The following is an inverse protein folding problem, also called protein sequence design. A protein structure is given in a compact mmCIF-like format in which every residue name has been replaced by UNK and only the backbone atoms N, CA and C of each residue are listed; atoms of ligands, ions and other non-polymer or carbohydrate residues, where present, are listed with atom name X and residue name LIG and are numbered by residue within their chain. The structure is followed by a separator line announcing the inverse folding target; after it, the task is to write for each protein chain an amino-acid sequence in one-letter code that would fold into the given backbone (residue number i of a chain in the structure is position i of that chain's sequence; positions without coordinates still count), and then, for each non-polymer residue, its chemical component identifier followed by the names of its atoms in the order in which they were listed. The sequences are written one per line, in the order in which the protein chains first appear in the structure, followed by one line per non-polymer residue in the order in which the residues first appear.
data_IF_574391186096
#
_entry.id   IF_574391186096
#
_cell.length_a   1.000
_cell.length_b   1.000
_cell.length_c   1.000
_cell.angle_alpha   90.00
_cell.angle_beta   90.00
_cell.angle_gamma   90.00
#
_symmetry.space_group_name_H-M   'P 1'
#
loop_
_entity.id
_entity.type
_entity.pdbx_description
1 polymer ?
#
# COMPACT_ATOMS: atom_id res chain seq x y z
N UNK A 1 -39.11 10.55 9.42
CA UNK A 1 -38.45 9.45 10.42
C UNK A 1 -36.92 9.57 9.69
N UNK A 2 -35.89 9.87 11.20
CA UNK A 2 -34.86 9.23 11.18
C UNK A 2 -34.83 7.86 11.23
N UNK A 3 -33.76 7.46 10.23
CA UNK A 3 -33.68 5.43 10.77
C UNK A 3 -31.88 5.62 11.15
N UNK A 4 -31.96 5.41 12.55
CA UNK A 4 -30.94 5.29 12.99
C UNK A 4 -30.25 3.78 13.06
N UNK A 5 -29.43 3.06 12.50
CA UNK A 5 -28.90 2.34 12.80
C UNK A 5 -27.25 2.14 13.13
N UNK A 6 -27.51 1.50 14.13
CA UNK A 6 -26.49 0.71 14.89
C UNK A 6 -25.66 -0.22 14.05
N UNK A 7 -24.16 0.45 13.59
CA UNK A 7 -23.76 -0.25 12.28
C UNK A 7 -22.97 -1.39 13.13
N UNK A 8 -22.37 -1.06 13.89
CA UNK A 8 -21.91 -2.16 15.35
C UNK A 8 -21.84 -1.37 16.65
N UNK A 9 -21.42 -1.96 17.92
CA UNK A 9 -21.45 -1.39 19.00
C UNK A 9 -20.23 -0.32 19.18
N UNK A 10 -18.89 -0.63 18.18
CA UNK A 10 -17.87 0.00 18.33
C UNK A 10 -18.31 1.50 17.03
N UNK A 11 -18.51 1.21 16.12
CA UNK A 11 -18.53 2.11 14.87
C UNK A 11 -19.86 3.68 14.88
N UNK A 12 -20.24 3.39 15.88
CA UNK A 12 -20.87 4.34 16.20
C UNK A 12 -22.71 4.61 15.40
N UNK A 13 -23.06 5.85 15.30
CA UNK A 13 -24.91 5.84 14.81
C UNK A 13 -24.65 6.26 13.24
N UNK A 14 -25.48 5.71 12.78
CA UNK A 14 -25.88 6.33 11.20
C UNK A 14 -26.99 7.14 11.38
N UNK A 15 -26.84 8.35 11.05
CA UNK A 15 -28.10 8.93 11.10
C UNK A 15 -28.81 9.66 9.39
N UNK A 16 -30.01 9.57 9.20
CA UNK A 16 -30.24 10.37 7.78
C UNK A 16 -31.13 11.27 7.99
N UNK A 17 -30.33 12.61 7.48
CA UNK A 17 -30.96 13.74 8.05
C UNK A 17 -31.80 14.06 6.41
N UNK A 18 -33.03 14.58 7.17
CA UNK A 18 -33.48 14.96 5.75
C UNK A 18 -33.62 16.72 5.40
N UNK A 19 -33.58 17.03 4.42
CA UNK A 19 -33.78 18.17 3.79
C UNK A 19 -35.06 18.64 3.77
N UNK A 20 -35.39 19.72 4.48
CA UNK A 20 -36.38 20.75 4.89
C UNK A 20 -36.52 22.26 4.56
N UNK A 21 -37.75 22.80 4.99
CA UNK A 21 -37.70 24.33 4.21
C UNK A 21 -36.71 25.05 5.45
N UNK A 22 -36.54 24.64 7.07
CA UNK A 22 -35.73 25.13 7.62
C UNK A 22 -33.93 25.58 7.14
N UNK A 23 -33.63 24.42 6.07
CA UNK A 23 -32.36 24.14 5.64
C UNK A 23 -32.65 25.22 4.08
N UNK A 24 -33.03 25.72 3.99
CA UNK A 24 -33.87 26.65 2.73
C UNK A 24 -33.50 28.11 3.30
N UNK A 25 -34.00 27.92 4.27
CA UNK A 25 -33.69 29.58 5.11
C UNK A 25 -32.43 29.32 5.22
N UNK A 26 -31.79 28.59 5.75
CA UNK A 26 -30.69 28.97 6.42
C UNK A 26 -29.63 28.88 5.04
N UNK A 27 -30.23 28.14 4.00
CA UNK A 27 -28.76 28.64 2.79
C UNK A 27 -29.52 30.00 2.32
N UNK A 28 -31.03 30.69 1.95
CA UNK A 28 -31.07 31.94 1.79
C UNK A 28 -30.63 32.70 2.74
N UNK A 29 -30.12 32.61 3.94
CA UNK A 29 -29.64 33.82 5.33
C UNK A 29 -28.18 34.10 4.98
N UNK A 30 -27.69 33.44 4.52
CA UNK A 30 -26.19 32.98 3.86
C UNK A 30 -26.07 33.74 2.34
N UNK A 31 -27.09 34.18 1.58
CA UNK A 31 -27.05 34.72 0.40
C UNK A 31 -26.28 33.48 -0.40
N UNK A 32 -26.57 31.93 -0.60
CA UNK A 32 -26.14 30.85 -1.32
C UNK A 32 -27.09 30.57 -1.83
N UNK A 33 -26.75 29.61 -3.11
CA UNK A 33 -27.37 29.00 -4.35
C UNK A 33 -27.79 27.82 -3.67
N UNK A 34 -29.14 27.27 -3.60
CA UNK A 34 -29.44 26.10 -3.60
C UNK A 34 -28.98 24.95 -4.22
N UNK A 35 -27.75 24.25 -4.11
CA UNK A 35 -26.95 23.55 -4.86
C UNK A 35 -26.85 21.88 -3.46
N UNK A 36 -26.63 20.93 -4.22
CA UNK A 36 -26.72 20.29 -3.47
C UNK A 36 -25.67 19.98 -2.30
N UNK A 37 -24.22 20.45 -2.32
CA UNK A 37 -23.45 20.64 -1.55
C UNK A 37 -23.86 21.79 -0.50
N UNK A 38 -24.66 22.87 -1.17
CA UNK A 38 -25.21 23.85 -0.13
C UNK A 38 -25.99 23.43 0.81
N UNK A 39 -26.76 22.68 0.46
CA UNK A 39 -27.73 21.84 1.39
C UNK A 39 -27.07 20.85 2.11
N UNK A 40 -26.26 19.92 1.55
CA UNK A 40 -24.95 19.32 2.89
C UNK A 40 -24.73 20.12 3.98
N UNK A 41 -24.07 21.36 3.53
CA UNK A 41 -23.30 22.27 4.47
C UNK A 41 -24.71 23.07 5.55
N UNK A 42 -25.45 23.43 5.26
CA UNK A 42 -26.60 24.00 5.53
C UNK A 42 -27.48 22.93 6.78
N UNK A 43 -27.12 21.93 5.77
CA UNK A 43 -27.65 20.61 7.20
C UNK A 43 -26.53 20.44 8.25
N UNK A 44 -25.14 20.42 7.60
CA UNK A 44 -24.53 20.14 8.87
C UNK A 44 -24.43 21.17 9.84
N UNK A 45 -25.04 22.80 9.39
CA UNK A 45 -24.61 24.10 10.03
C UNK A 45 -26.25 24.12 11.24
N UNK A 46 -27.04 23.54 10.86
CA UNK A 46 -28.27 23.69 11.78
C UNK A 46 -28.54 22.26 12.79
N UNK A 47 -27.72 21.46 12.54
CA UNK A 47 -27.41 20.39 13.47
C UNK A 47 -26.16 20.43 14.37
N UNK A 48 -25.33 20.85 13.66
CA UNK A 48 -24.09 21.56 14.79
C UNK A 48 -24.26 22.32 16.32
N UNK A 49 -24.29 21.58 17.33
CA UNK A 49 -24.86 22.55 18.81
C UNK A 49 -23.85 22.63 19.67
N UNK A 50 -23.54 22.90 20.34
CA UNK A 50 -22.88 23.08 21.57
C UNK A 50 -22.29 21.58 22.31
N UNK A 51 -23.10 20.72 22.35
CA UNK A 51 -23.44 19.22 22.84
C UNK A 51 -22.80 18.66 21.73
N UNK A 52 -23.06 18.46 20.75
CA UNK A 52 -22.74 17.51 19.50
C UNK A 52 -21.82 18.32 18.09
N UNK A 53 -20.73 18.53 18.72
CA UNK A 53 -20.31 19.42 17.80
C UNK A 53 -20.13 18.41 16.32
N UNK A 54 -20.34 19.06 14.68
CA UNK A 54 -20.37 18.51 13.72
C UNK A 54 -19.21 19.04 13.08
N UNK A 55 -18.17 18.02 12.41
CA UNK A 55 -17.23 18.07 11.97
C UNK A 55 -17.57 17.92 10.03
N UNK A 56 -17.44 18.67 9.42
CA UNK A 56 -17.53 18.41 7.76
C UNK A 56 -16.08 17.56 6.88
N UNK A 57 -16.25 16.52 6.55
CA UNK A 57 -15.44 15.91 5.89
C UNK A 57 -15.69 15.77 4.32
N UNK A 58 -14.25 16.72 3.46
CA UNK A 58 -14.63 16.67 2.52
C UNK A 58 -13.29 17.28 1.67
N UNK A 59 -12.76 16.70 0.44
CA UNK A 59 -11.85 16.89 -0.32
C UNK A 59 -12.19 18.09 -1.02
N UNK A 60 -13.46 18.58 -1.63
CA UNK A 60 -13.76 19.94 -2.61
C UNK A 60 -13.03 20.85 -1.98
N UNK A 61 -12.45 21.69 -2.28
CA UNK A 61 -11.94 23.32 -2.00
C UNK A 61 -13.20 24.42 -1.79
N UNK A 62 -14.43 24.04 -2.96
CA UNK A 62 -15.81 25.11 -2.66
C UNK A 62 -16.18 24.90 -1.21
N UNK A 63 -16.27 23.20 -0.96
CA UNK A 63 -16.86 23.03 0.41
C UNK A 63 -16.23 23.07 1.63
N UNK A 64 -15.26 22.97 1.31
CA UNK A 64 -14.00 23.57 2.37
C UNK A 64 -14.11 25.25 2.41
N UNK A 65 -14.51 25.79 1.46
CA UNK A 65 -14.26 27.29 2.02
C UNK A 65 -15.28 27.43 2.88
N UNK A 66 -16.67 27.49 1.90
CA UNK A 66 -17.92 27.59 2.55
C UNK A 66 -18.14 26.59 3.77
N UNK A 67 -17.89 25.67 4.05
CA UNK A 67 -18.27 25.13 5.70
C UNK A 67 -16.94 25.86 6.51
N UNK A 68 -15.99 26.46 6.39
CA UNK A 68 -15.16 26.87 7.38
C UNK A 68 -15.34 28.47 7.20
N UNK A 69 -15.53 29.53 6.08
CA UNK A 69 -15.58 30.89 6.06
C UNK A 69 -16.90 31.59 6.42
N UNK A 70 -17.91 30.58 6.15
CA UNK A 70 -19.70 30.71 6.01
C UNK A 70 -20.38 30.57 6.98
N UNK A 71 -20.06 29.21 7.28
CA UNK A 71 -20.58 28.15 8.54
C UNK A 71 -20.31 28.33 9.70
N UNK A 72 -18.92 28.89 9.85
CA UNK A 72 -18.12 28.56 10.86
C UNK A 72 -18.05 27.02 11.28
N UNK A 73 -17.96 26.00 10.23
CA UNK A 73 -17.51 24.91 11.11
C UNK A 73 -16.56 23.76 11.22
N UNK A 74 -16.17 23.06 11.57
CA UNK A 74 -15.18 22.79 11.87
C UNK A 74 -14.88 21.26 10.48
N UNK A 75 -13.73 21.39 9.32
CA UNK A 75 -13.60 20.73 8.50
C UNK A 75 -12.22 20.30 8.50
N UNK A 76 -12.23 18.97 7.97
CA UNK A 76 -11.13 17.92 7.56
C UNK A 76 -11.37 17.61 5.62
N UNK A 77 -9.98 17.25 5.64
CA UNK A 77 -9.93 16.55 4.47
C UNK A 77 -10.26 15.12 4.78
N UNK A 78 -10.83 14.38 3.80
CA UNK A 78 -11.16 12.70 4.01
C UNK A 78 -9.42 12.34 3.84
N UNK A 79 -8.45 13.32 3.24
CA UNK A 79 -6.89 12.64 3.81
C UNK A 79 -6.92 12.90 4.97
N UNK A 80 -7.06 13.95 5.91
CA UNK A 80 -6.98 13.99 6.78
C UNK A 80 -7.22 12.86 7.85
N UNK A 81 -7.80 11.97 7.72
CA UNK A 81 -8.90 10.61 8.34
C UNK A 81 -7.77 9.77 7.88
N UNK A 82 -7.23 9.33 7.12
CA UNK A 82 -5.91 8.18 6.91
C UNK A 82 -5.19 8.03 8.58
N UNK A 83 -5.49 7.14 8.36
CA UNK A 83 -4.64 6.49 9.74
C UNK A 83 -3.34 6.69 9.62
N UNK A 84 -2.30 6.27 8.64
CA UNK A 84 -1.21 7.10 8.47
C UNK A 84 -1.31 8.03 7.80
N UNK A 85 -0.66 9.24 8.57
CA UNK A 85 -0.87 10.93 8.14
C UNK A 85 0.60 11.37 7.51
N UNK A 86 1.47 10.51 8.40
CA UNK A 86 3.24 11.00 7.64
C UNK A 86 3.45 9.46 7.69
N UNK A 87 3.70 9.51 5.91
CA UNK A 87 5.22 8.01 5.53
C UNK A 87 6.28 8.20 6.25
N UNK A 88 6.76 8.91 6.67
CA UNK A 88 8.11 9.23 7.26
C UNK A 88 8.23 8.42 8.91
N UNK A 89 6.96 8.30 9.62
CA UNK A 89 6.80 8.10 10.47
C UNK A 89 5.89 6.04 10.53
N UNK A 90 5.56 6.08 9.58
CA UNK A 90 4.77 4.64 9.14
C UNK A 90 5.41 4.01 7.82
N UNK A 91 6.49 2.56 9.07
CA UNK A 91 7.34 2.05 8.16
C UNK A 91 6.61 0.23 8.13
N UNK A 92 6.00 0.16 8.08
CA UNK A 92 4.87 -1.24 8.41
C UNK A 92 5.23 -1.73 9.72
N UNK A 93 5.96 -1.51 10.29
CA UNK A 93 6.93 -1.71 11.71
C UNK A 93 6.97 -0.77 12.76
N UNK A 94 7.15 -0.77 13.83
CA UNK A 94 7.41 -0.58 15.16
C UNK A 94 8.60 -0.56 15.75
N UNK A 95 9.63 -0.30 16.08
CA UNK A 95 10.68 -0.95 17.18
C UNK A 95 10.50 -0.85 18.06
N UNK A 96 10.87 -1.68 19.40
CA UNK A 96 10.66 -1.14 20.78
C UNK A 96 11.26 -2.16 21.57
N UNK A 97 12.07 -1.25 22.77
CA UNK A 97 12.86 -1.96 23.67
C UNK A 97 12.29 -2.06 24.98
N UNK A 98 12.79 -3.21 25.46
CA UNK A 98 12.20 -3.62 26.44
C UNK A 98 12.73 -4.03 27.35
N UNK A 99 12.99 -3.85 28.56
CA UNK A 99 13.39 -4.54 30.00
C UNK A 99 13.41 -5.98 30.23
N UNK A 100 13.88 -7.27 30.81
CA UNK A 100 13.03 -8.06 31.08
C UNK A 100 11.66 -8.57 31.78
N UNK A 101 11.34 -7.69 32.65
CA UNK A 101 10.03 -7.26 33.41
C UNK A 101 9.24 -6.77 32.45
N UNK A 102 9.23 -6.15 31.56
CA UNK A 102 8.10 -5.71 30.21
C UNK A 102 8.29 -6.59 29.14
N UNK A 103 9.09 -7.37 28.96
CA UNK A 103 9.40 -8.80 27.82
C UNK A 103 8.08 -9.76 28.44
N UNK A 104 8.66 -9.80 29.53
CA UNK A 104 7.84 -10.94 30.61
C UNK A 104 6.31 -10.85 30.45
N UNK A 105 5.74 -9.36 30.89
CA UNK A 105 4.25 -8.71 30.78
C UNK A 105 4.08 -8.81 29.49
N UNK A 106 4.37 -8.56 28.64
CA UNK A 106 4.09 -8.55 26.95
C UNK A 106 3.37 -9.76 26.60
N UNK A 107 4.43 -10.89 26.70
CA UNK A 107 4.26 -12.64 26.21
C UNK A 107 3.05 -12.98 26.88
N UNK A 108 2.33 -12.24 28.48
CA UNK A 108 1.30 -13.05 28.74
C UNK A 108 0.40 -11.90 28.28
N UNK A 109 0.33 -11.11 28.20
CA UNK A 109 -0.96 -9.69 27.49
C UNK A 109 -0.80 -9.89 25.91
N UNK A 110 -0.11 -10.55 25.39
CA UNK A 110 0.00 -10.16 23.70
C UNK A 110 -1.42 -10.14 22.88
N UNK A 111 -2.29 -9.93 24.03
CA UNK A 111 -3.71 -9.92 22.91
C UNK A 111 -4.33 -8.43 23.69
N UNK A 112 -3.08 -7.55 23.93
CA UNK A 112 -3.52 -6.71 24.35
C UNK A 112 -2.34 -5.42 23.24
N UNK A 113 -3.38 -4.40 22.28
CA UNK A 113 -2.92 -3.89 21.40
C UNK A 113 -2.42 -2.83 22.39
N UNK A 114 -0.91 -2.82 22.90
CA UNK A 114 0.01 -1.88 23.91
C UNK A 114 0.66 -1.19 22.79
N UNK A 115 0.78 -1.27 22.03
CA UNK A 115 1.83 0.04 21.09
C UNK A 115 0.78 0.58 19.83
N UNK A 116 -0.27 0.26 20.05
CA UNK A 116 -1.30 0.86 19.06
C UNK A 116 -1.25 0.29 17.77
N UNK A 117 -0.55 -1.07 17.75
CA UNK A 117 -0.11 -1.40 15.93
C UNK A 117 -1.68 -1.09 15.46
N UNK A 118 -1.28 -1.30 13.91
CA UNK A 118 -2.29 -1.31 12.91
C UNK A 118 -2.64 -2.54 12.39
N UNK A 119 -3.73 -3.32 12.22
CA UNK A 119 -4.00 -4.86 11.23
C UNK A 119 -2.96 -4.64 10.20
N UNK A 120 -1.61 -6.40 10.79
CA UNK A 120 -0.90 -6.35 9.91
C UNK A 120 0.13 -5.76 9.73
N UNK A 121 0.28 -4.75 11.14
CA UNK A 121 1.84 -3.83 11.07
C UNK A 121 2.41 -4.90 12.47
N UNK A 122 3.74 -4.53 12.07
CA UNK A 122 4.96 -5.60 12.30
C UNK A 122 5.35 -4.84 13.90
N UNK A 123 5.67 -5.57 15.00
CA UNK A 123 6.62 -4.99 16.17
C UNK A 123 8.21 -5.77 16.27
N UNK A 124 9.36 -5.03 15.82
CA UNK A 124 10.45 -6.02 16.44
C UNK A 124 11.02 -5.63 17.73
N UNK A 125 11.11 -6.73 18.26
CA UNK A 125 11.08 -6.52 20.20
C UNK A 125 12.52 -6.42 20.41
N UNK A 126 13.32 -5.53 21.12
CA UNK A 126 14.86 -5.81 21.18
C UNK A 126 15.12 -5.74 23.24
N UNK A 127 16.29 -5.94 23.33
CA UNK A 127 16.56 -6.19 24.87
C UNK A 127 17.41 -4.31 24.54
N UNK A 128 17.05 -4.26 25.67
CA UNK A 128 18.23 -2.93 26.23
C UNK A 128 19.57 -2.63 25.72
N UNK A 129 20.18 -3.59 25.29
CA UNK A 129 21.63 -4.05 25.13
C UNK A 129 21.34 -4.03 23.32
N UNK A 130 20.32 -3.84 22.68
CA UNK A 130 19.92 -3.17 21.64
C UNK A 130 19.69 -4.86 20.49
N UNK A 131 19.80 -5.74 21.37
CA UNK A 131 19.47 -7.06 20.44
C UNK A 131 18.23 -7.43 20.52
N UNK A 132 17.98 -7.98 19.10
CA UNK A 132 16.60 -8.57 18.73
C UNK A 132 16.03 -9.59 19.31
N UNK A 133 15.16 -9.75 20.27
CA UNK A 133 14.56 -11.57 21.02
C UNK A 133 13.59 -11.63 19.64
N UNK A 134 12.95 -11.14 19.42
CA UNK A 134 11.64 -11.50 18.45
C UNK A 134 11.05 -10.13 17.78
N UNK A 135 10.32 -11.03 16.80
CA UNK A 135 9.43 -10.14 15.85
C UNK A 135 7.63 -11.01 16.04
N UNK A 136 7.22 -9.70 16.26
CA UNK A 136 5.67 -10.06 15.94
C UNK A 136 4.56 -9.86 14.86
N UNK A 137 3.48 -9.99 15.02
CA UNK A 137 2.73 -9.26 13.95
C UNK A 137 1.38 -9.06 14.45
N UNK A 138 0.96 -7.88 14.87
CA UNK A 138 -1.01 -7.39 15.51
C UNK A 138 -1.15 -8.44 14.22
N UNK A 139 -2.54 -9.14 14.60
CA UNK A 139 -3.82 -9.42 13.42
C UNK A 139 -4.65 -9.10 14.01
N UNK A 140 -5.35 -8.18 14.58
CA UNK A 140 -6.47 -7.68 15.57
C UNK A 140 -6.89 -8.43 16.33
N UNK A 141 -6.21 -9.11 17.06
CA UNK A 141 -6.71 -10.12 18.39
C UNK A 141 -5.32 -10.37 18.87
N UNK A 142 -4.23 -10.51 18.73
CA UNK A 142 -2.82 -10.71 19.43
C UNK A 142 -1.86 -10.50 18.18
N UNK A 143 -0.71 -10.15 19.04
CA UNK A 143 0.66 -9.91 18.47
C UNK A 143 1.29 -11.33 18.50
N UNK A 144 0.86 -11.93 17.00
CA UNK A 144 1.04 -13.08 16.32
C UNK A 144 2.69 -13.43 16.29
N UNK A 145 3.30 -14.79 16.08
CA UNK A 145 4.51 -15.19 15.61
C UNK A 145 4.45 -15.13 14.25
N UNK A 146 5.76 -14.83 13.71
CA UNK A 146 5.65 -14.74 12.21
C UNK A 146 5.98 -16.23 11.51
N UNK A 147 5.36 -16.40 10.52
CA UNK A 147 5.56 -17.93 9.94
C UNK A 147 5.90 -17.70 9.00
N UNK A 148 7.33 -18.21 8.14
CA UNK A 148 7.64 -17.74 6.86
C UNK A 148 8.80 -19.21 6.73
N UNK A 149 9.12 -19.64 5.64
CA UNK A 149 10.23 -20.30 5.07
C UNK A 149 11.18 -19.66 4.08
N UNK A 150 12.60 -20.68 4.93
CA UNK A 150 13.79 -19.75 3.85
C UNK A 150 13.45 -21.15 2.29
N UNK A 151 13.57 -20.00 1.01
CA UNK A 151 13.25 -20.04 -0.35
C UNK A 151 14.53 -21.07 -0.51
N UNK A 152 14.15 -22.22 -1.40
CA UNK A 152 15.56 -22.28 -2.50
C UNK A 152 14.39 -22.22 -3.58
N UNK A 153 15.86 -21.42 -4.12
CA UNK A 153 15.71 -20.91 -5.78
C UNK A 153 16.50 -21.51 -6.98
N UNK A 154 16.28 -22.35 -7.71
CA UNK A 154 17.07 -22.48 -8.83
C UNK A 154 18.14 -21.53 -9.50
N UNK A 155 17.75 -20.28 -9.41
CA UNK A 155 18.53 -19.16 -10.03
C UNK A 155 19.64 -18.57 -9.18
N UNK A 156 18.81 -18.52 -7.40
CA UNK A 156 19.94 -17.57 -6.45
C UNK A 156 20.18 -18.54 -5.52
N UNK A 157 19.99 -19.70 -5.52
CA UNK A 157 20.52 -20.63 -4.36
C UNK A 157 19.39 -20.24 -3.25
N UNK A 158 19.87 -20.46 -1.94
CA UNK A 158 19.34 -20.45 -0.86
C UNK A 158 19.41 -19.00 -0.55
N UNK A 159 17.32 -18.64 -0.81
CA UNK A 159 17.30 -17.41 -0.11
C UNK A 159 17.02 -17.11 1.32
N UNK A 160 17.29 -16.31 2.11
CA UNK A 160 16.46 -15.89 3.44
C UNK A 160 17.11 -14.88 3.80
N UNK A 161 16.30 -14.28 4.98
CA UNK A 161 16.37 -13.14 5.24
C UNK A 161 17.72 -12.99 5.75
N UNK A 162 18.09 -11.48 5.27
CA UNK A 162 19.80 -10.89 6.18
C UNK A 162 19.87 -9.48 6.94
N UNK A 163 18.71 -9.05 6.92
CA UNK A 163 18.54 -8.27 8.19
C UNK A 163 16.63 -8.15 8.52
N UNK A 164 16.41 -7.09 9.60
CA UNK A 164 15.01 -7.40 10.24
C UNK A 164 14.27 -7.10 9.43
N UNK A 165 14.03 -6.15 8.28
CA UNK A 165 13.24 -5.94 7.77
C UNK A 165 13.17 -6.93 6.44
N UNK A 166 13.77 -7.45 5.98
CA UNK A 166 13.66 -8.60 5.14
C UNK A 166 13.07 -9.86 5.87
N UNK A 167 13.12 -9.92 7.43
CA UNK A 167 12.56 -11.23 8.38
C UNK A 167 10.98 -10.75 8.00
N UNK A 168 10.56 -9.49 8.30
CA UNK A 168 9.23 -8.81 7.92
C UNK A 168 9.03 -9.49 6.93
N UNK A 169 9.54 -8.95 5.53
CA UNK A 169 8.90 -8.77 3.68
C UNK A 169 9.00 -10.55 3.75
N UNK A 170 10.15 -11.51 4.41
CA UNK A 170 9.28 -12.40 3.97
C UNK A 170 8.03 -13.13 4.81
N UNK A 171 7.64 -12.83 6.33
CA UNK A 171 6.60 -13.16 6.55
C UNK A 171 5.72 -12.57 5.62
N UNK A 172 5.05 -11.20 5.56
CA UNK A 172 4.84 -10.54 4.58
C UNK A 172 4.32 -11.64 3.05
N UNK A 173 5.21 -11.58 2.41
CA UNK A 173 4.97 -12.10 0.94
C UNK A 173 5.01 -13.70 0.79
N UNK A 174 4.85 -14.24 2.27
CA UNK A 174 4.49 -15.98 1.92
C UNK A 174 2.82 -16.29 3.16
N UNK A 175 2.20 -14.68 3.53
CA UNK A 175 1.12 -14.59 4.30
C UNK A 175 0.08 -14.69 3.04
N UNK A 176 -0.71 -15.61 2.68
CA UNK A 176 -2.19 -15.31 2.14
C UNK A 176 -3.01 -14.85 1.88
N UNK A 177 -3.40 -14.22 3.51
CA UNK A 177 -4.74 -13.43 3.94
C UNK A 177 -4.75 -11.99 3.28
N UNK A 178 -2.96 -11.30 2.33
CA UNK A 178 -2.46 -10.38 2.47
C UNK A 178 -2.66 -10.38 1.05
N UNK A 179 -3.56 -9.53 0.15
CA UNK A 179 -4.02 -10.04 -1.45
C UNK A 179 -2.94 -8.69 -2.15
N UNK A 180 -2.18 -7.24 -1.55
CA UNK A 180 -2.08 -6.69 -1.74
C UNK A 180 -0.69 -6.23 -0.53
N UNK A 181 0.24 -6.03 -1.86
CA UNK A 181 1.67 -6.39 -0.74
C UNK A 181 2.19 -4.88 -1.08
N UNK A 182 3.28 -4.25 -0.43
CA UNK A 182 3.64 -3.12 -0.39
C UNK A 182 4.72 -3.40 -0.22
N UNK A 183 6.17 -3.24 -0.67
CA UNK A 183 7.67 -3.19 -0.13
C UNK A 183 8.38 -2.11 -0.51
N UNK A 184 8.70 -1.14 0.19
CA UNK A 184 9.19 0.32 -0.18
C UNK A 184 10.69 0.23 0.37
N UNK A 185 11.33 0.81 -0.25
CA UNK A 185 13.09 1.49 0.31
C UNK A 185 14.04 1.84 -1.12
N UNK A 186 15.20 1.79 -0.86
CA UNK A 186 16.15 2.85 -1.44
C UNK A 186 16.49 1.63 -2.08
N UNK A 187 17.41 2.30 -3.23
CA UNK A 187 17.99 1.45 -4.14
C UNK A 187 19.04 0.10 -3.79
N UNK A 188 19.00 -0.80 -4.02
CA UNK A 188 19.73 -1.75 -3.67
C UNK A 188 19.51 -2.49 -1.75
N UNK A 189 18.54 -1.90 -1.48
CA UNK A 189 17.71 -3.17 -0.67
C UNK A 189 17.18 -4.29 -0.81
N UNK A 190 17.22 -4.80 -2.03
CA UNK A 190 16.86 -5.95 -2.22
C UNK A 190 15.50 -6.03 -2.35
N UNK A 191 13.99 -5.21 -2.64
CA UNK A 191 12.89 -5.37 -2.86
C UNK A 191 12.58 -5.85 -4.08
N UNK A 192 13.32 -6.21 -5.15
CA UNK A 192 12.73 -6.81 -6.20
C UNK A 192 13.09 -8.31 -6.22
N UNK A 193 14.60 -8.29 -5.39
CA UNK A 193 14.49 -9.81 -5.30
C UNK A 193 14.29 -10.66 -4.24
N UNK A 194 13.53 -10.08 -3.06
CA UNK A 194 13.19 -10.42 -2.01
C UNK A 194 11.42 -11.33 -2.86
N UNK A 195 10.56 -9.92 -3.44
CA UNK A 195 9.34 -10.21 -3.87
C UNK A 195 9.33 -11.39 -5.78
N UNK A 196 10.62 -10.74 -6.01
CA UNK A 196 10.59 -12.04 -6.98
C UNK A 196 10.76 -13.50 -6.81
N UNK A 197 11.56 -13.59 -6.10
CA UNK A 197 12.14 -15.09 -5.46
C UNK A 197 10.96 -15.48 -4.42
N UNK A 198 9.63 -15.19 -3.51
CA UNK A 198 9.13 -15.37 -2.98
C UNK A 198 7.68 -15.69 -3.92
N UNK A 199 7.62 -14.99 -4.93
CA UNK A 199 6.60 -15.29 -6.17
C UNK A 199 6.59 -16.75 -6.78
N UNK A 200 8.12 -16.33 -7.40
CA UNK A 200 8.20 -17.89 -8.12
C UNK A 200 7.99 -19.20 -6.79
N UNK A 201 8.28 -18.95 -5.87
CA UNK A 201 8.50 -20.26 -4.91
C UNK A 201 6.97 -20.49 -4.80
N UNK A 202 5.74 -19.21 -4.31
CA UNK A 202 4.43 -19.62 -4.32
C UNK A 202 3.75 -20.31 -5.30
N UNK A 203 4.66 -20.30 -6.61
CA UNK A 203 3.95 -20.67 -8.30
C UNK A 203 4.41 -21.87 -7.80
N UNK A 204 5.99 -22.34 -7.89
CA UNK A 204 6.06 -23.60 -7.49
C UNK A 204 5.34 -24.56 -6.73
N UNK A 205 5.14 -23.94 -5.56
CA UNK A 205 3.78 -24.58 -4.08
C UNK A 205 2.97 -24.31 -4.86
N UNK A 206 2.04 -24.18 -6.09
CA UNK A 206 0.77 -24.64 -6.55
C UNK A 206 -0.27 -23.27 -6.06
N UNK A 207 0.39 -22.44 -5.07
CA UNK A 207 -0.41 -21.19 -4.66
C UNK A 207 -0.84 -19.90 -5.41
N UNK A 208 -0.07 -19.87 -6.67
CA UNK A 208 -0.65 -19.24 -8.27
C UNK A 208 0.22 -20.09 -9.07
N UNK A 209 -0.59 -19.89 -10.77
CA UNK A 209 -0.15 -20.22 -11.89
C UNK A 209 0.68 -19.49 -12.13
N UNK A 210 0.68 -17.82 -11.88
CA UNK A 210 2.29 -17.56 -12.68
C UNK A 210 2.25 -15.83 -11.84
N UNK A 211 3.11 -15.71 -12.63
CA UNK A 211 3.48 -14.21 -12.14
C UNK A 211 3.56 -13.10 -13.40
N UNK A 212 2.57 -12.34 -13.28
CA UNK A 212 2.36 -10.98 -14.60
C UNK A 212 3.30 -9.61 -14.27
N UNK A 213 4.34 -9.98 -14.53
CA UNK A 213 5.25 -8.69 -14.33
C UNK A 213 4.94 -7.62 -15.50
N UNK A 214 4.75 -6.83 -14.42
CA UNK A 214 4.21 -5.17 -15.00
C UNK A 214 5.05 -3.96 -14.86
N UNK A 215 5.49 -3.27 -15.62
CA UNK A 215 5.95 -2.00 -15.44
C UNK A 215 4.99 -0.59 -16.37
N UNK A 216 5.46 0.32 -15.80
CA UNK A 216 5.02 1.23 -16.49
C UNK A 216 6.04 2.18 -17.37
N UNK A 217 5.73 2.15 -18.56
CA UNK A 217 6.90 2.51 -19.92
C UNK A 217 6.65 3.80 -19.73
N UNK A 218 7.37 4.70 -18.16
CA UNK A 218 7.86 6.03 -18.76
C UNK A 218 8.66 6.16 -19.09
N UNK A 219 9.15 6.47 -20.14
CA UNK A 219 10.31 6.96 -21.03
C UNK A 219 11.05 7.88 -19.69
N UNK A 220 12.02 7.50 -19.42
CA UNK A 220 13.89 8.22 -18.76
C UNK A 220 13.61 9.67 -19.70
N UNK A 221 12.97 10.91 -19.02
CA UNK A 221 13.37 12.18 -19.65
C UNK A 221 14.35 11.86 -20.55
N UNK A 222 13.95 12.47 -21.54
CA UNK A 222 14.85 12.68 -23.40
C UNK A 222 14.67 11.03 -24.17
N UNK A 223 14.16 9.74 -23.25
CA UNK A 223 14.12 8.29 -24.16
C UNK A 223 12.73 8.55 -25.22
N UNK A 224 13.08 7.93 -26.48
CA UNK A 224 11.84 8.09 -27.48
C UNK A 224 10.83 7.20 -26.81
N UNK A 225 9.45 8.03 -27.18
CA UNK A 225 8.06 6.98 -27.07
C UNK A 225 8.79 5.34 -27.71
N UNK A 226 7.95 4.00 -27.04
CA UNK A 226 7.65 3.09 -27.32
C UNK A 226 6.99 3.07 -28.88
N UNK A 227 6.26 4.30 -29.35
CA UNK A 227 5.33 3.87 -30.10
C UNK A 227 6.11 3.04 -31.37
N UNK A 228 6.99 3.10 -31.70
CA UNK A 228 7.33 2.52 -33.25
C UNK A 228 8.74 1.77 -33.09
N UNK A 229 8.68 0.87 -31.88
CA UNK A 229 9.99 -0.07 -32.34
C UNK A 229 9.52 -1.01 -32.89
N UNK A 230 10.35 -1.38 -34.27
CA UNK A 230 9.77 -2.89 -35.08
C UNK A 230 10.15 -3.92 -33.75
N UNK A 231 9.22 -5.12 -34.51
CA UNK A 231 9.21 -6.19 -33.83
C UNK A 231 8.12 -6.40 -32.92
N UNK A 232 7.78 -8.22 -32.10
CA UNK A 232 6.81 -8.65 -31.81
C UNK A 232 6.39 -8.01 -30.51
N UNK A 233 5.84 -8.17 -29.88
CA UNK A 233 5.12 -7.64 -28.36
C UNK A 233 6.64 -8.13 -27.16
N UNK A 234 7.21 -9.14 -27.44
CA UNK A 234 8.17 -9.74 -26.53
C UNK A 234 9.30 -8.75 -27.11
N UNK A 235 9.68 -8.75 -27.94
CA UNK A 235 10.99 -7.54 -27.89
C UNK A 235 10.91 -6.04 -27.71
N UNK A 236 9.51 -5.67 -27.90
CA UNK A 236 8.96 -4.61 -27.02
C UNK A 236 9.12 -4.48 -25.73
N UNK A 237 9.01 -5.34 -25.24
CA UNK A 237 8.52 -5.36 -23.47
C UNK A 237 10.10 -5.96 -22.88
N UNK A 238 10.72 -6.85 -23.30
CA UNK A 238 12.67 -7.08 -22.89
C UNK A 238 12.83 -6.57 -22.09
N UNK A 239 13.47 -5.02 -22.80
CA UNK A 239 14.40 -4.32 -22.23
C UNK A 239 13.77 -3.76 -20.69
N UNK A 240 12.07 -3.78 -20.66
CA UNK A 240 11.49 -2.89 -19.10
C UNK A 240 11.72 -4.19 -18.73
N UNK A 241 11.66 -5.44 -19.00
CA UNK A 241 11.47 -6.12 -18.02
C UNK A 241 13.22 -7.07 -17.73
N UNK A 242 14.30 -6.53 -18.67
CA UNK A 242 15.56 -6.89 -17.71
C UNK A 242 15.99 -7.25 -16.36
N UNK A 243 15.30 -6.70 -15.23
CA UNK A 243 15.55 -6.12 -13.70
C UNK A 243 14.82 -7.51 -13.29
N UNK A 244 13.68 -7.84 -14.07
CA UNK A 244 13.15 -9.30 -13.70
C UNK A 244 14.39 -10.39 -14.80
N UNK A 245 14.83 -10.48 -15.65
CA UNK A 245 15.98 -11.34 -16.12
C UNK A 245 17.05 -11.57 -15.15
N UNK A 246 17.67 -10.60 -14.60
CA UNK A 246 18.81 -10.41 -13.94
C UNK A 246 18.34 -11.22 -12.68
N UNK A 247 17.61 -11.56 -11.75
CA UNK A 247 16.73 -12.69 -11.20
C UNK A 247 16.49 -13.96 -11.47
N UNK A 248 16.22 -14.02 -13.14
CA UNK A 248 16.15 -15.47 -13.40
C UNK A 248 17.32 -15.92 -14.47
N UNK A 249 18.27 -15.79 -14.51
CA UNK A 249 19.56 -16.26 -14.46
C UNK A 249 19.65 -15.30 -16.00
N UNK A 250 19.44 -14.12 -16.26
CA UNK A 250 19.18 -13.27 -17.79
C UNK A 250 18.12 -13.69 -18.92
N UNK A 251 18.27 -13.27 -19.78
CA UNK A 251 17.27 -13.16 -20.66
C UNK A 251 16.66 -14.56 -21.19
N UNK A 252 17.72 -15.81 -21.64
CA UNK A 252 17.58 -17.39 -21.59
C UNK A 252 16.54 -17.67 -20.24
N UNK A 253 16.91 -16.99 -19.35
CA UNK A 253 15.86 -17.79 -17.81
C UNK A 253 14.74 -16.96 -18.09
N UNK A 254 14.50 -15.60 -18.62
CA UNK A 254 13.22 -15.18 -18.22
C UNK A 254 12.40 -15.91 -19.24
N UNK A 255 12.80 -16.43 -20.89
CA UNK A 255 12.34 -17.21 -22.27
C UNK A 255 11.71 -17.95 -21.27
N UNK A 256 12.83 -18.98 -21.07
CA UNK A 256 12.29 -20.16 -20.51
C UNK A 256 10.86 -20.32 -19.71
N UNK A 257 10.93 -19.29 -18.68
CA UNK A 257 9.70 -19.07 -17.98
C UNK A 257 8.70 -18.41 -18.13
N UNK A 258 8.67 -17.94 -19.36
CA UNK A 258 7.67 -17.46 -20.59
C UNK A 258 7.14 -18.32 -21.16
N UNK A 259 8.35 -19.47 -22.06
CA UNK A 259 7.39 -20.65 -22.51
C UNK A 259 7.08 -21.60 -21.28
N UNK A 260 7.19 -21.51 -20.02
CA UNK A 260 6.66 -22.55 -18.94
C UNK A 260 5.31 -22.34 -18.79
N UNK A 261 4.92 -20.82 -19.15
CA UNK A 261 3.97 -20.09 -18.55
C UNK A 261 3.47 -19.67 -17.60
N UNK A 262 4.93 -19.82 -16.39
CA UNK A 262 5.17 -19.34 -15.15
C UNK A 262 5.14 -17.93 -14.51
N UNK A 263 5.79 -17.02 -16.23
CA UNK A 263 6.29 -15.56 -16.07
C UNK A 263 5.56 -15.42 -17.49
N UNK A 264 4.90 -13.59 -17.46
CA UNK A 264 4.07 -13.21 -18.27
C UNK A 264 4.61 -11.79 -18.25
N UNK A 265 4.77 -10.83 -19.13
CA UNK A 265 5.20 -9.17 -19.08
C UNK A 265 4.07 -8.70 -20.00
N UNK A 266 3.86 -7.89 -19.14
CA UNK A 266 2.58 -7.03 -19.61
C UNK A 266 2.79 -5.21 -19.53
N UNK A 267 2.24 -4.53 -20.58
CA UNK A 267 1.87 -2.96 -20.37
C UNK A 267 1.46 -2.76 -19.66
N UNK A 268 1.16 -1.70 -18.78
CA UNK A 268 -0.03 -0.89 -18.03
C UNK A 268 -1.06 -0.97 -18.79
N UNK A 269 -1.01 -0.35 -19.63
CA UNK A 269 -2.02 -0.19 -20.29
C UNK A 269 -3.00 -1.00 -21.21
N UNK A 270 -2.21 -2.16 -21.05
CA UNK A 270 -2.74 -3.60 -21.96
C UNK A 270 -3.79 -4.55 -20.69
N UNK A 271 -3.69 -3.89 -19.44
CA UNK A 271 -4.45 -4.69 -18.13
C UNK A 271 -5.66 -4.17 -18.07
N UNK A 272 -6.02 -3.33 -18.62
CA UNK A 272 -7.34 -2.55 -18.47
C UNK A 272 -8.65 -3.12 -19.05
N UNK A 273 -9.40 -3.55 -18.12
CA UNK A 273 -10.80 -5.02 -19.01
C UNK A 273 -10.41 -6.29 -18.32
N UNK A 274 -9.25 -6.31 -18.12
CA UNK A 274 -8.86 -8.20 -17.52
C UNK A 274 -9.70 -8.48 -16.59
N UNK A 275 -9.85 -9.54 -15.84
CA UNK A 275 -10.14 -10.14 -14.66
C UNK A 275 -8.81 -10.72 -14.56
N UNK A 276 -7.68 -10.99 -13.84
CA UNK A 276 -6.54 -11.58 -13.85
C UNK A 276 -6.82 -12.72 -12.54
N UNK A 277 -6.91 -13.71 -12.58
CA UNK A 277 -6.94 -14.94 -11.26
C UNK A 277 -5.76 -15.74 -11.37
N UNK A 278 -5.98 -16.37 -10.07
CA UNK A 278 -4.81 -17.12 -9.61
C UNK A 278 -3.05 -17.06 -10.17
N UNK A 279 -3.00 -15.26 -10.24
CA UNK A 279 -1.54 -14.57 -10.74
C UNK A 279 -1.00 -13.52 -9.79
N UNK A 280 0.13 -13.59 -9.27
CA UNK A 280 0.88 -12.57 -9.03
C UNK A 280 0.80 -11.98 -9.44
N UNK A 281 0.36 -10.13 -9.94
CA UNK A 281 0.71 -9.20 -10.54
C UNK A 281 1.20 -8.40 -9.75
N UNK A 282 2.73 -8.39 -10.05
CA UNK A 282 4.03 -7.45 -9.73
C UNK A 282 4.20 -6.56 -10.31
N UNK A 283 4.40 -5.62 -9.83
CA UNK A 283 4.87 -4.30 -10.11
C UNK A 283 6.03 -4.05 -9.98
N UNK A 284 6.66 -3.13 -10.94
CA UNK A 284 8.56 -2.67 -10.21
C UNK A 284 8.41 -1.15 -10.53
N UNK A 285 8.91 -0.80 -9.31
CA UNK A 285 9.29 0.92 -9.95
C UNK A 285 7.57 1.64 -9.72
N UNK A 286 7.00 0.89 -8.76
CA UNK A 286 5.42 1.82 -9.05
C UNK A 286 5.59 3.25 -8.12
N UNK A 287 6.66 3.40 -7.90
CA UNK A 287 6.72 5.23 -7.15
C UNK A 287 6.47 5.85 -8.23
N UNK A 288 6.55 5.27 -10.01
CA UNK A 288 5.93 5.79 -10.96
C UNK A 288 4.82 5.88 -11.48
N UNK A 289 3.75 5.40 -10.63
CA UNK A 289 2.56 5.22 -10.16
C UNK A 289 1.41 6.40 -9.98
N UNK A 290 0.46 6.38 -10.72
CA UNK A 290 -0.63 7.89 -10.16
C UNK A 290 -1.52 6.98 -9.51
N UNK A 291 -2.23 7.42 -8.75
CA UNK A 291 -3.39 7.24 -7.98
C UNK A 291 -4.29 6.08 -9.11
N UNK A 292 -4.78 6.71 -10.29
CA UNK A 292 -5.36 6.01 -11.09
C UNK A 292 -5.05 4.78 -11.62
N UNK A 293 -3.65 4.96 -11.89
CA UNK A 293 -2.64 3.42 -12.51
C UNK A 293 -3.04 2.77 -10.93
N UNK A 294 -2.87 2.88 -9.76
CA UNK A 294 -3.08 2.26 -8.50
C UNK A 294 -4.63 1.47 -8.50
N UNK A 295 -5.51 2.05 -8.41
CA UNK A 295 -6.74 2.01 -8.71
C UNK A 295 -7.44 1.09 -9.89
N UNK A 296 -6.82 0.99 -10.89
CA UNK A 296 -7.08 0.14 -12.00
C UNK A 296 -6.64 -1.40 -11.62
N UNK A 297 -5.19 -1.31 -11.31
CA UNK A 297 -4.73 -2.73 -10.83
C UNK A 297 -5.01 -2.54 -10.10
N UNK A 298 -5.53 -2.61 -8.50
CA UNK A 298 -6.68 -3.50 -8.01
C UNK A 298 -7.94 -3.59 -8.05
N UNK A 299 -8.65 -3.04 -9.02
CA UNK A 299 -9.77 -3.60 -10.11
C UNK A 299 -9.66 -4.44 -10.58
N UNK A 300 -8.03 -5.04 -11.01
CA UNK A 300 -7.78 -6.30 -11.64
C UNK A 300 -7.47 -7.19 -10.74
N UNK A 301 -7.20 -7.66 -9.71
CA UNK A 301 -7.11 -8.17 -8.95
C UNK A 301 -8.36 -9.49 -8.62
N UNK A 302 -8.05 -10.20 -9.64
CA UNK A 302 -9.42 -11.17 -9.52
C UNK A 302 -9.47 -12.16 -8.45
N UNK A 303 -10.35 -13.33 -8.30
CA UNK A 303 -10.01 -14.60 -7.49
C UNK A 303 -9.10 -15.42 -7.50
N UNK A 304 -8.63 -15.36 -6.41
CA UNK A 304 -6.88 -16.44 -6.33
C UNK A 304 -5.98 -15.05 -6.37
N UNK A 305 -6.16 -14.16 -6.83
CA UNK A 305 -4.81 -13.27 -6.94
C UNK A 305 -4.84 -12.36 -6.38
N UNK A 306 -3.11 -12.12 -6.19
CA UNK A 306 -2.56 -10.81 -5.64
C UNK A 306 -1.70 -9.86 -6.31
N UNK A 307 -2.15 -8.57 -5.76
CA UNK A 307 -1.24 -7.30 -6.17
C UNK A 307 0.08 -7.05 -5.62
N UNK A 308 1.48 -7.29 -5.90
CA UNK A 308 2.22 -6.80 -4.95
C UNK A 308 2.78 -5.66 -5.61
N UNK A 309 3.67 -4.78 -5.05
CA UNK A 309 4.54 -3.31 -5.70
C UNK A 309 5.50 -3.43 -5.06
N UNK A 310 6.64 -2.72 -6.08
CA UNK A 310 7.48 -2.29 -5.14
C UNK A 310 7.88 -0.53 -5.69
N UNK A 311 8.93 0.03 -4.51
CA UNK A 311 9.22 1.63 -5.71
C UNK A 311 9.90 2.61 -3.91
N UNK A 312 10.54 3.58 -4.43
CA UNK A 312 11.07 4.46 -3.64
C UNK A 312 10.56 5.66 -3.87
N UNK A 313 9.71 5.69 -2.24
CA UNK A 313 8.73 7.36 -2.01
C UNK A 313 9.54 8.64 -2.36
N UNK A 314 10.36 8.73 -2.80
CA UNK A 314 11.74 9.21 -2.94
C UNK A 314 12.69 9.75 -4.19
N UNK A 315 12.18 8.80 -4.87
CA UNK A 315 13.07 8.20 -6.13
C UNK A 315 11.45 8.48 -7.20
N UNK A 316 11.24 9.50 -7.76
CA UNK A 316 9.96 9.72 -9.05
C UNK A 316 10.74 10.18 -10.06
N UNK A 317 10.70 9.52 -11.42
CA UNK A 317 10.56 10.19 -12.32
C UNK A 317 10.24 11.54 -12.87
N UNK A 318 9.35 12.38 -12.02
CA UNK A 318 8.34 13.23 -12.69
C UNK A 318 7.71 13.89 -11.80
N UNK A 319 7.51 15.30 -12.08
CA UNK A 319 6.65 16.09 -10.78
C UNK A 319 5.26 15.62 -10.64
N UNK A 320 4.86 14.80 -11.92
CA UNK A 320 3.20 14.46 -11.91
C UNK A 320 3.13 13.07 -10.87
N UNK A 321 4.73 12.37 -10.89
CA UNK A 321 4.24 11.14 -9.66
C UNK A 321 4.84 11.52 -8.30
N UNK A 322 5.67 12.89 -8.69
CA UNK A 322 5.36 13.67 -6.61
C UNK A 322 4.50 14.12 -6.19
N UNK A 323 3.39 14.67 -7.16
CA UNK A 323 2.21 15.33 -6.61
C UNK A 323 1.02 14.41 -6.56
N UNK A 324 0.92 13.33 -7.64
CA UNK A 324 -0.03 12.26 -7.53
C UNK A 324 0.28 10.61 -7.55
N UNK A 325 1.40 10.36 -6.47
CA UNK A 325 1.96 9.42 -5.90
C UNK A 325 0.58 8.30 -5.67
N UNK A 326 0.88 7.30 -6.79
CA UNK A 326 -0.06 6.37 -6.32
C UNK A 326 0.49 4.71 -5.31
N UNK A 327 1.42 4.85 -5.35
CA UNK A 327 2.30 3.75 -4.14
C UNK A 327 1.82 4.54 -2.47
N UNK A 328 2.53 5.90 -2.88
CA UNK A 328 1.80 6.36 -1.41
C UNK A 328 0.95 6.55 -0.70
N UNK A 329 -0.08 7.00 -1.95
CA UNK A 329 -1.69 7.09 -1.91
C UNK A 329 -2.07 5.62 -1.22
N UNK A 330 -1.78 4.44 -1.64
CA UNK A 330 -2.10 3.25 -1.88
C UNK A 330 -1.80 3.11 0.07
N UNK A 331 -0.27 2.72 0.26
CA UNK A 331 0.08 2.57 1.56
C UNK A 331 -0.93 3.66 2.58
N UNK A 332 -0.81 4.91 2.32
CA UNK A 332 -2.04 5.95 3.12
C UNK A 332 -3.18 5.52 3.56
N UNK A 333 -4.39 4.76 2.56
CA UNK A 333 -5.71 4.74 2.41
C UNK A 333 -5.50 3.14 3.15
N UNK A 334 -4.68 2.38 2.56
CA UNK A 334 -4.90 0.76 3.07
C UNK A 334 -4.08 0.04 4.04
N UNK A 335 -3.49 0.72 4.83
CA UNK A 335 -2.68 0.11 6.18
C UNK A 335 -4.08 0.59 7.19
N UNK A 336 -3.49 -0.81 7.40
CA UNK A 336 -5.05 -1.52 8.77
C UNK A 336 -5.80 -1.91 7.99
N UNK A 337 -5.80 -2.56 7.23
CA UNK A 337 -6.84 -2.91 5.98
C UNK A 337 -6.19 -4.55 6.01
N UNK A 338 -7.07 -5.90 6.44
CA UNK A 338 -6.90 -7.01 6.34
C UNK A 338 -6.33 -7.42 5.11
N UNK A 339 -6.67 -7.11 3.99
CA UNK A 339 -6.05 -7.54 2.35
C UNK A 339 -4.65 -6.39 2.25
N UNK A 340 -4.34 -6.21 3.42
CA UNK A 340 -3.00 -4.98 2.77
C UNK A 340 -1.96 -5.50 4.05
N UNK A 341 -0.82 -5.63 3.39
CA UNK A 341 0.78 -5.88 3.94
C UNK A 341 1.40 -4.99 3.67
N UNK A 342 2.48 -3.65 4.50
CA UNK A 342 3.43 -3.25 3.90
C UNK A 342 4.71 -3.27 5.14
N UNK A 343 5.99 -3.15 4.11
CA UNK A 343 7.37 -3.09 4.65
C UNK A 343 7.99 -2.14 4.18
N UNK A 344 8.29 -1.18 4.89
CA UNK A 344 9.54 -0.01 4.59
C UNK A 344 11.18 -0.89 4.69
N UNK A 345 11.99 -1.10 3.69
CA UNK A 345 13.23 -1.77 3.81
C UNK A 345 14.30 -0.67 4.06
N UNK A 346 14.71 -0.22 5.14
CA UNK A 346 15.92 0.97 5.44
C UNK A 346 17.34 0.50 4.98
N UNK A 347 17.48 -0.59 4.95
CA UNK A 347 19.27 -0.96 5.12
C UNK A 347 19.15 -1.16 3.67
N UNK A 348 20.45 -0.46 2.60
CA UNK A 348 20.83 -0.94 1.75
C UNK A 348 21.79 -2.24 1.76
N UNK A 349 22.02 -3.65 0.93
CA UNK A 349 22.84 -4.58 0.83
C UNK A 349 23.42 -4.65 -0.05
N UNK A 350 23.57 -3.67 -0.93
CA UNK A 350 24.55 -3.82 -2.14
C UNK A 350 26.19 -3.39 -1.62
N UNK A 351 26.53 -3.71 -2.64
CA UNK A 351 28.26 -3.26 -2.44
C UNK A 351 28.67 -1.88 -1.86
N UNK A 352 29.91 -2.04 -1.26
CA UNK A 352 30.14 -0.88 -0.86
C UNK A 352 30.19 0.28 -2.20
N UNK A 353 30.73 0.39 -2.78
CA UNK A 353 31.02 0.95 -4.28
C UNK A 353 29.21 1.48 -4.64
N UNK A 354 28.36 0.76 -4.80
CA UNK A 354 27.06 0.95 -5.15
C UNK A 354 26.43 1.75 -3.72
N UNK A 355 26.71 1.40 -2.60
CA UNK A 355 26.85 2.76 -1.14
C UNK A 355 26.51 4.16 -1.30
N UNK A 356 28.33 4.32 -2.20
CA UNK A 356 28.41 5.57 -2.78
C UNK A 356 27.28 6.39 -3.35
N UNK A 357 26.42 5.63 -4.30
CA UNK A 357 25.42 6.40 -4.74
C UNK A 357 24.55 7.46 -4.07
N UNK A 358 24.10 7.42 -2.82
CA UNK A 358 23.86 8.14 -2.13
C UNK A 358 24.45 9.28 -1.54
N UNK A 359 24.49 10.13 -3.11
CA UNK A 359 25.40 11.25 -3.21
C UNK A 359 24.17 12.48 -2.78
#
# INVERSE_FOLDING_TARGET
RLIAHLLDENYGEFEVVRYDSEITKIIESFDLEETPDNIILASAYKYNTGIHPIIVCTDDLNCKFISKNIFNLETKGISELNLVKNLDEYKGYKEVTLSDEEMSYFYLHTNENMYDSLLNEYLIIRKSNGEIVDYRKWNGEEYSALSYKQIKSNFNGRVKPINPQQVLAFDMLQNSNETIKIISGKFGSGKDFLMIANALKLIEDGKFDKLLYVRNTIGVKDAEEIGYLPGDKFSKLLPFAMPLADHLGGETGLELKMMEGTVDIEHLGYIRGRDIKNTIIYVSEAENLTKEHVQLLIGRVGEGSALWMNGDFKQTDSALFRMNNGLLSAVQKLAGNEKFGYVQLVKTERSETAAMADL
#
